data_IF_696841344510
#
_entry.id   IF_696841344510
#
_cell.length_a   1.000
_cell.length_b   1.000
_cell.length_c   1.000
_cell.angle_alpha   90.00
_cell.angle_beta   90.00
_cell.angle_gamma   90.00
#
_symmetry.space_group_name_H-M   'P 1'
#
loop_
_entity.id
_entity.type
_entity.pdbx_description
1 polymer ?
#
# COMPACT_ATOMS: atom_id res chain seq x y z
N UNK A 1 7.31 25.77 11.96
CA UNK A 1 5.66 25.89 11.54
C UNK A 1 6.29 24.01 10.83
N UNK A 2 5.34 23.02 11.36
CA UNK A 2 5.88 21.74 10.81
C UNK A 2 5.53 21.51 9.81
N UNK A 3 6.60 21.11 8.72
CA UNK A 3 6.69 20.84 7.28
C UNK A 3 5.83 19.54 7.15
N UNK A 4 4.78 19.31 6.33
CA UNK A 4 4.03 18.04 5.89
C UNK A 4 4.65 17.35 5.34
N UNK A 5 5.18 16.26 6.05
CA UNK A 5 6.18 15.40 4.75
C UNK A 5 5.31 14.61 4.12
N UNK A 6 5.54 13.92 3.23
CA UNK A 6 4.86 13.27 2.09
C UNK A 6 5.34 11.56 2.40
N UNK A 7 4.31 11.23 2.59
CA UNK A 7 4.38 9.20 2.59
C UNK A 7 3.83 8.71 1.39
N UNK A 8 4.70 8.17 0.93
CA UNK A 8 5.14 7.45 -0.68
C UNK A 8 4.96 6.06 -0.29
N UNK A 9 4.22 5.31 -1.45
CA UNK A 9 4.20 3.46 -1.64
C UNK A 9 5.87 3.19 -2.33
N UNK A 10 5.89 2.45 -2.08
CA UNK A 10 7.40 1.30 -2.88
C UNK A 10 7.15 0.46 -3.00
N UNK A 11 7.23 -0.36 -3.97
CA UNK A 11 6.52 -1.56 -4.61
C UNK A 11 7.94 -2.51 -5.66
N UNK A 12 7.26 -3.74 -5.46
CA UNK A 12 8.50 -4.31 -5.99
C UNK A 12 10.13 -4.85 -5.14
N UNK A 13 9.88 -4.48 -4.00
CA UNK A 13 10.47 -5.08 -3.02
C UNK A 13 11.28 -6.24 -2.84
N UNK A 14 12.58 -6.88 -3.18
CA UNK A 14 12.52 -8.13 -2.77
C UNK A 14 12.31 -8.66 -1.27
N UNK A 15 11.08 -10.14 -1.14
CA UNK A 15 11.24 -10.29 -0.05
C UNK A 15 12.50 -10.26 0.72
N UNK A 16 13.40 -10.44 0.68
CA UNK A 16 14.99 -10.63 1.19
C UNK A 16 15.48 -9.42 1.46
N UNK A 17 15.46 -8.09 1.14
CA UNK A 17 15.86 -6.84 1.13
C UNK A 17 15.69 -6.47 2.60
N UNK A 18 16.97 -6.43 3.30
CA UNK A 18 17.14 -5.68 4.85
C UNK A 18 16.27 -4.10 4.49
N UNK A 19 16.04 -4.12 5.80
CA UNK A 19 15.41 -2.21 5.83
C UNK A 19 16.60 -1.33 5.26
N UNK A 20 18.36 -1.80 5.00
CA UNK A 20 19.26 -0.83 4.72
C UNK A 20 19.41 -0.81 3.16
N UNK A 21 19.02 -2.19 2.21
CA UNK A 21 18.34 -2.58 1.27
C UNK A 21 17.55 -2.12 0.50
N UNK A 22 16.69 -1.59 1.17
CA UNK A 22 15.30 -0.73 0.47
C UNK A 22 15.80 0.56 0.48
N UNK A 23 16.46 1.24 1.60
CA UNK A 23 16.75 2.41 1.29
C UNK A 23 17.81 2.72 0.34
N UNK A 24 19.10 1.79 -0.09
CA UNK A 24 19.51 2.15 -1.45
C UNK A 24 18.80 1.78 -2.74
N UNK A 25 17.96 0.79 -2.76
CA UNK A 25 17.18 0.62 -3.99
C UNK A 25 16.07 1.92 -3.83
N UNK A 26 15.49 2.16 -2.66
CA UNK A 26 14.96 3.44 -3.38
C UNK A 26 15.88 5.07 -3.89
N UNK A 27 17.21 4.88 -3.30
CA UNK A 27 17.68 5.88 -3.59
C UNK A 27 18.41 5.25 -5.39
N UNK A 28 18.83 4.08 -5.68
CA UNK A 28 18.69 4.15 -7.24
C UNK A 28 18.02 3.89 -7.95
N UNK A 29 16.66 3.73 -7.66
CA UNK A 29 15.39 3.91 -8.32
C UNK A 29 15.14 5.68 -8.74
N UNK A 30 15.29 6.57 -7.46
CA UNK A 30 14.82 7.93 -7.79
C UNK A 30 16.22 8.76 -7.97
N UNK A 31 17.74 7.90 -8.35
CA UNK A 31 18.62 8.77 -8.84
C UNK A 31 19.05 9.73 -7.70
N UNK A 32 18.87 9.91 -6.61
CA UNK A 32 18.93 10.42 -5.41
C UNK A 32 19.63 9.68 -4.19
N UNK A 33 20.26 10.76 -3.58
CA UNK A 33 21.22 9.91 -2.22
C UNK A 33 20.22 9.67 -1.12
N UNK A 34 20.42 8.53 -0.40
CA UNK A 34 19.68 7.71 0.63
C UNK A 34 20.15 9.17 1.56
N UNK A 35 21.17 9.43 1.62
CA UNK A 35 21.04 10.62 2.99
C UNK A 35 20.51 11.93 2.90
N UNK A 36 20.34 12.02 1.62
CA UNK A 36 19.46 13.39 1.32
C UNK A 36 18.32 12.99 1.33
N UNK A 37 17.55 11.90 0.84
CA UNK A 37 16.28 11.62 1.19
C UNK A 37 16.00 11.43 2.35
N UNK A 38 16.63 10.21 3.16
CA UNK A 38 16.84 10.02 4.70
C UNK A 38 15.19 9.33 4.71
N UNK A 39 15.35 7.93 3.84
CA UNK A 39 13.67 7.48 4.08
C UNK A 39 13.52 6.31 5.19
N UNK A 40 12.19 6.92 5.76
CA UNK A 40 11.68 6.15 6.80
C UNK A 40 11.14 5.40 6.37
N UNK A 41 11.36 4.11 6.46
CA UNK A 41 9.84 2.85 6.28
C UNK A 41 8.82 2.56 7.68
N UNK A 42 8.03 2.42 7.41
CA UNK A 42 7.30 2.39 8.19
C UNK A 42 6.02 1.07 8.10
N UNK A 43 5.81 0.37 6.86
CA UNK A 43 5.45 -0.67 6.79
C UNK A 43 6.09 -1.82 5.75
N UNK A 44 5.90 -2.81 5.64
CA UNK A 44 6.44 -3.83 4.85
C UNK A 44 5.67 -4.87 4.60
N UNK A 45 5.25 -5.61 3.71
CA UNK A 45 4.25 -6.65 3.42
C UNK A 45 4.44 -7.05 2.23
N UNK A 46 3.08 -8.52 2.30
CA UNK A 46 3.55 -8.95 1.11
C UNK A 46 2.57 -8.25 -0.06
N UNK A 47 3.43 -8.59 -1.65
CA UNK A 47 2.54 -7.49 -2.47
C UNK A 47 0.91 -8.35 -2.96
N UNK A 48 0.03 -7.78 -2.54
CA UNK A 48 -1.74 -8.32 -2.28
C UNK A 48 -2.01 -9.09 -3.73
N UNK A 49 -1.05 -8.62 -4.85
CA UNK A 49 -1.41 -8.59 -6.56
C UNK A 49 -0.83 -10.22 -6.72
N UNK A 50 0.24 -10.71 -5.63
CA UNK A 50 1.11 -11.94 -6.34
C UNK A 50 0.97 -12.96 -5.55
N UNK A 51 0.96 -14.15 -5.81
CA UNK A 51 1.04 -15.31 -4.57
C UNK A 51 2.03 -14.89 -3.62
N UNK A 52 1.61 -15.84 -2.93
CA UNK A 52 2.21 -15.89 -1.73
C UNK A 52 3.80 -16.45 -1.17
N UNK A 53 3.96 -16.76 -2.71
CA UNK A 53 5.75 -17.37 -2.63
C UNK A 53 5.82 -16.40 -3.69
N UNK A 54 5.18 -15.16 -4.27
CA UNK A 54 6.25 -14.42 -4.45
C UNK A 54 7.11 -13.47 -4.07
N UNK A 55 8.54 -13.03 -4.38
CA UNK A 55 9.51 -12.64 -3.41
C UNK A 55 9.25 -11.29 -3.35
N UNK A 56 7.65 -10.82 -3.44
CA UNK A 56 7.71 -8.94 -3.61
C UNK A 56 6.71 -8.52 -2.77
N UNK A 57 7.55 -6.96 -2.32
CA UNK A 57 7.03 -6.79 -1.11
C UNK A 57 6.33 -5.28 -1.41
N UNK A 58 5.28 -4.92 -0.73
CA UNK A 58 5.00 -2.97 -0.37
C UNK A 58 5.34 -2.37 0.65
N UNK A 59 5.95 -1.24 0.74
CA UNK A 59 7.00 -0.68 1.66
C UNK A 59 5.80 0.95 1.32
N UNK A 60 5.40 1.48 2.66
CA UNK A 60 4.70 2.73 3.16
C UNK A 60 6.12 3.31 3.60
N UNK A 61 6.89 4.40 3.48
CA UNK A 61 7.56 5.32 2.72
C UNK A 61 7.94 6.95 3.28
N UNK A 62 8.32 7.57 4.15
CA UNK A 62 8.30 8.86 4.48
C UNK A 62 9.73 9.58 4.18
N UNK A 63 9.78 10.24 3.79
CA UNK A 63 11.09 11.24 2.98
C UNK A 63 10.95 12.47 4.01
N UNK A 64 12.56 12.79 4.48
CA UNK A 64 12.68 13.94 4.81
C UNK A 64 12.33 15.38 4.37
N UNK A 65 13.01 14.78 3.10
CA UNK A 65 13.27 15.57 1.98
C UNK A 65 12.43 14.93 0.53
N UNK A 66 11.09 15.65 -0.06
CA UNK A 66 10.51 15.30 -1.00
C UNK A 66 11.71 14.92 -2.29
N UNK A 67 11.29 14.33 -2.30
CA UNK A 67 12.00 13.60 -3.91
C UNK A 67 11.92 14.50 -4.89
N UNK A 68 13.44 14.78 -6.09
CA UNK A 68 12.82 16.02 -6.91
C UNK A 68 12.14 15.26 -7.79
N UNK A 69 12.48 13.86 -8.15
CA UNK A 69 12.13 13.35 -9.05
C UNK A 69 11.12 12.59 -9.41
N UNK A 70 9.95 13.04 -7.98
CA UNK A 70 8.20 12.42 -7.93
C UNK A 70 7.56 13.89 -7.89
N UNK A 71 7.05 14.24 -8.21
CA UNK A 71 6.08 15.32 -7.95
C UNK A 71 4.53 14.74 -7.43
N UNK A 72 3.77 15.31 -6.71
CA UNK A 72 2.80 14.80 -5.77
C UNK A 72 1.94 14.29 -7.22
N UNK A 73 1.50 13.26 -6.62
CA UNK A 73 0.61 12.25 -7.64
C UNK A 73 1.50 11.45 -8.97
N UNK A 74 2.47 11.26 -9.20
CA UNK A 74 3.35 10.89 -9.88
C UNK A 74 3.78 9.36 -9.42
N UNK A 75 4.49 8.61 -10.59
CA UNK A 75 4.59 7.35 -10.09
C UNK A 75 5.66 7.08 -10.91
N UNK A 76 6.90 6.88 -10.70
CA UNK A 76 8.28 6.70 -11.27
C UNK A 76 8.64 4.90 -11.12
N UNK A 77 8.78 4.47 -12.16
CA UNK A 77 8.92 2.86 -12.32
C UNK A 77 10.57 2.32 -12.71
N UNK A 78 11.79 2.10 -11.70
CA UNK A 78 13.04 2.20 -12.34
C UNK A 78 13.71 0.61 -12.42
N UNK A 79 14.64 0.48 -13.04
CA UNK A 79 15.29 -1.09 -12.69
C UNK A 79 16.29 -0.22 -11.68
N UNK A 80 16.48 -1.53 -11.11
CA UNK A 80 17.44 -1.28 -10.02
C UNK A 80 17.98 -2.64 -9.66
N UNK A 81 19.40 -2.79 -9.56
CA UNK A 81 20.29 -4.20 -9.60
C UNK A 81 20.60 -4.49 -8.16
N UNK A 82 19.90 -5.32 -7.18
CA UNK A 82 20.29 -5.61 -6.06
C UNK A 82 20.65 -7.53 -6.02
N UNK A 83 21.48 -7.69 -5.83
CA UNK A 83 22.14 -8.98 -5.46
C UNK A 83 21.90 -9.69 -6.64
N UNK A 84 22.53 -9.19 -7.62
CA UNK A 84 22.97 -9.53 -9.20
C UNK A 84 21.43 -9.75 -10.04
N UNK A 85 20.20 -9.46 -9.58
CA UNK A 85 18.99 -9.47 -10.25
C UNK A 85 18.57 -7.81 -10.69
N UNK A 86 18.41 -7.87 -11.74
CA UNK A 86 17.53 -6.73 -12.07
C UNK A 86 15.57 -6.97 -10.96
N UNK A 87 15.52 -5.62 -10.61
CA UNK A 87 14.19 -5.34 -10.14
C UNK A 87 13.24 -4.63 -10.33
N UNK A 88 12.20 -4.27 -10.35
CA UNK A 88 11.39 -2.65 -10.58
C UNK A 88 11.02 -2.43 -9.94
N UNK A 89 11.45 -1.32 -9.41
CA UNK A 89 10.88 -0.85 -8.01
C UNK A 89 10.17 0.81 -8.44
N UNK A 90 8.95 0.48 -8.09
CA UNK A 90 7.84 1.57 -8.46
C UNK A 90 7.83 2.51 -6.90
N UNK A 91 7.75 3.65 -6.82
CA UNK A 91 7.94 4.65 -6.32
C UNK A 91 6.43 5.63 -6.60
N UNK A 92 5.03 5.70 -5.84
CA UNK A 92 4.15 6.65 -5.88
C UNK A 92 3.84 7.38 -4.99
N UNK A 93 3.11 8.25 -5.25
CA UNK A 93 2.46 8.94 -4.15
C UNK A 93 0.80 8.99 -4.30
N UNK A 94 0.45 8.21 -4.98
CA UNK A 94 -1.04 8.15 -5.70
C UNK A 94 -1.68 7.27 -4.63
N UNK A 95 -1.21 6.19 -4.55
CA UNK A 95 -1.56 4.85 -3.81
C UNK A 95 -2.69 4.37 -4.90
N UNK A 96 -2.92 4.31 -5.36
CA UNK A 96 -3.95 3.60 -7.23
C UNK A 96 -3.35 2.38 -6.33
N UNK A 97 -4.77 1.31 -6.72
CA UNK A 97 -5.33 0.01 -6.28
C UNK A 97 -4.63 0.20 -4.82
N UNK A 98 -4.50 -1.59 -4.74
CA UNK A 98 -3.72 -2.40 -2.90
C UNK A 98 -2.52 -1.77 -2.10
N UNK A 99 -2.45 -1.37 -1.56
CA UNK A 99 -1.51 -0.77 -0.56
C UNK A 99 -1.30 -1.73 0.97
N UNK A 100 -1.02 -3.01 0.82
CA UNK A 100 -0.72 -3.51 2.31
C UNK A 100 0.03 -2.75 2.86
N UNK A 101 -0.76 -2.89 4.76
CA UNK A 101 0.38 -2.00 5.65
C UNK A 101 0.58 -3.16 6.77
N UNK A 102 0.00 -4.45 6.56
CA UNK A 102 0.69 -5.32 7.26
C UNK A 102 0.49 -6.92 6.72
N UNK A 103 1.37 -7.97 6.69
CA UNK A 103 0.70 -9.08 6.90
C UNK A 103 0.04 -9.72 8.01
N UNK A 104 -0.82 -10.12 7.71
CA UNK A 104 -1.70 -11.07 8.68
C UNK A 104 -0.80 -12.17 9.68
N UNK A 105 -0.59 -12.56 10.90
CA UNK A 105 0.60 -13.49 11.12
C UNK A 105 0.10 -14.72 10.81
N UNK A 106 0.93 -15.48 9.93
CA UNK A 106 0.90 -16.94 9.29
C UNK A 106 0.65 -18.02 9.88
N UNK A 107 0.57 -18.04 11.64
CA UNK A 107 0.08 -19.08 12.58
C UNK A 107 -1.50 -19.25 13.17
N UNK A 108 -1.85 -18.08 12.36
CA UNK A 108 -3.61 -17.91 13.13
C UNK A 108 -4.30 -18.62 12.08
N UNK A 109 -4.07 -19.15 11.23
CA UNK A 109 -4.58 -20.53 10.21
C UNK A 109 -6.06 -19.33 9.80
N UNK A 110 -6.70 -18.35 9.65
CA UNK A 110 -7.56 -17.92 9.26
C UNK A 110 -7.69 -16.35 9.59
N UNK A 111 -6.86 -15.72 8.41
CA UNK A 111 -6.72 -14.37 8.56
C UNK A 111 -7.93 -13.47 7.58
N UNK A 112 -8.46 -12.68 8.11
CA UNK A 112 -9.16 -11.75 7.20
C UNK A 112 -8.75 -10.58 6.63
N UNK A 113 -9.84 -10.21 5.06
CA UNK A 113 -8.86 -8.76 4.47
C UNK A 113 -9.67 -7.61 5.03
N UNK A 114 -8.93 -6.79 5.90
CA UNK A 114 -9.81 -5.63 5.86
C UNK A 114 -9.44 -4.40 4.82
N UNK A 115 -10.37 -3.99 3.73
CA UNK A 115 -9.98 -2.87 2.80
C UNK A 115 -10.56 -2.03 2.91
N UNK A 116 -9.64 -0.55 3.00
CA UNK A 116 -10.14 0.46 3.67
C UNK A 116 -9.95 1.46 2.30
N UNK A 117 -11.38 1.80 1.89
CA UNK A 117 -11.73 2.36 0.46
C UNK A 117 -11.82 4.31 0.98
N UNK A 118 -11.15 4.96 0.71
CA UNK A 118 -11.44 6.64 1.08
C UNK A 118 -12.41 7.01 0.57
N UNK A 119 -12.96 8.30 0.44
CA UNK A 119 -14.26 9.33 -0.02
C UNK A 119 -13.68 9.84 -1.56
N UNK A 120 -15.02 9.92 -2.04
CA UNK A 120 -14.73 10.68 -3.29
C UNK A 120 -13.67 12.05 -3.31
N UNK A 121 -12.91 12.65 -3.97
CA UNK A 121 -12.10 13.62 -4.62
C UNK A 121 -11.61 13.86 -3.13
N UNK A 122 -10.43 12.11 -2.52
CA UNK A 122 -10.21 12.03 -0.83
C UNK A 122 -8.78 11.58 -1.52
N UNK A 123 -7.46 12.04 -0.66
CA UNK A 123 -6.65 11.20 -0.90
C UNK A 123 -6.28 9.57 0.00
N UNK A 124 -6.28 8.23 -0.62
CA UNK A 124 -6.00 7.18 -0.26
C UNK A 124 -5.21 7.39 1.13
N UNK A 125 -3.92 7.75 1.13
CA UNK A 125 -3.37 7.39 2.12
C UNK A 125 -3.80 8.69 3.15
N UNK A 126 -4.58 9.59 2.90
CA UNK A 126 -4.13 11.20 3.17
C UNK A 126 -5.89 11.00 3.79
N UNK A 127 -6.74 10.57 3.93
CA UNK A 127 -7.76 10.25 4.27
C UNK A 127 -7.98 9.91 5.79
N UNK A 128 -6.58 8.86 6.23
CA UNK A 128 -6.61 8.21 7.38
C UNK A 128 -5.27 8.77 8.27
N UNK A 129 -4.61 9.76 7.67
CA UNK A 129 -3.91 10.34 8.06
C UNK A 129 -3.98 12.27 9.00
N UNK A 130 -3.19 11.93 10.07
CA UNK A 130 -3.14 13.20 10.99
C UNK A 130 -3.14 14.44 9.98
N UNK A 131 -3.72 15.16 10.21
CA UNK A 131 -3.82 16.86 9.42
C UNK A 131 -1.87 17.06 9.60
N UNK A 132 -1.30 17.16 10.66
CA UNK A 132 -0.19 16.97 10.74
C UNK A 132 0.95 16.07 11.42
N UNK A 133 1.73 16.02 10.85
CA UNK A 133 3.09 15.11 11.43
C UNK A 133 2.82 13.72 9.94
N UNK A 134 3.24 12.30 10.46
CA UNK A 134 3.40 11.51 9.67
C UNK A 134 2.22 10.40 9.71
N UNK A 135 1.70 10.37 11.24
CA UNK A 135 1.11 9.17 11.97
C UNK A 135 -0.54 9.06 11.19
N UNK A 136 -0.70 7.88 10.60
CA UNK A 136 -1.77 7.54 9.68
C UNK A 136 -2.52 6.38 10.70
N UNK A 137 -3.76 6.39 10.91
CA UNK A 137 -4.23 5.41 12.25
C UNK A 137 -4.05 4.15 11.53
N UNK A 138 -4.71 3.84 10.60
CA UNK A 138 -4.80 2.15 9.82
C UNK A 138 -3.22 1.66 9.40
N UNK A 139 -2.01 2.40 10.06
CA UNK A 139 -0.84 1.81 9.73
C UNK A 139 0.27 2.00 11.11
N UNK A 140 -0.39 3.07 11.75
CA UNK A 140 0.40 3.30 13.13
C UNK A 140 -0.41 2.35 13.94
N UNK A 141 -1.84 2.28 14.24
CA UNK A 141 -2.22 1.44 15.39
C UNK A 141 -2.95 0.36 15.04
N UNK A 142 -4.04 0.66 13.76
CA UNK A 142 -4.74 -0.46 13.34
C UNK A 142 -3.80 -1.93 12.81
N UNK A 143 -3.12 -1.43 11.98
CA UNK A 143 -2.55 -2.65 11.60
C UNK A 143 -1.26 -3.61 12.66
N UNK A 144 -1.21 -2.67 13.31
CA UNK A 144 0.31 -2.79 14.54
C UNK A 144 -1.07 -4.21 15.87
N UNK A 145 -2.15 -4.07 15.92
CA UNK A 145 -2.61 -4.42 16.86
C UNK A 145 -3.70 -5.76 16.37
N UNK A 146 -4.09 -5.53 15.11
CA UNK A 146 -4.81 -6.60 13.90
C UNK A 146 -4.35 -7.63 13.90
N UNK A 147 -3.47 -8.68 14.66
CA UNK A 147 -3.01 -10.12 14.46
C UNK A 147 -3.88 -10.90 13.30
N UNK A 148 -5.21 -11.01 13.43
CA UNK A 148 -5.90 -12.33 12.53
C UNK A 148 -5.80 -11.28 11.13
N UNK A 149 -5.64 -9.44 10.98
CA UNK A 149 -6.74 -9.05 9.85
C UNK A 149 -5.42 -8.78 9.02
N UNK A 150 -5.12 -8.47 7.41
CA UNK A 150 -4.60 -8.27 6.91
C UNK A 150 -5.31 -6.03 6.29
N UNK A 151 -4.47 -5.63 6.33
CA UNK A 151 -5.02 -4.51 6.46
C UNK A 151 -4.33 -3.96 5.58
N UNK A 152 -6.00 -3.57 4.23
CA UNK A 152 -5.41 -3.45 3.01
C UNK A 152 -5.52 -1.81 2.81
N UNK A 153 -5.08 -0.57 2.09
CA UNK A 153 -5.97 0.63 1.78
C UNK A 153 -5.85 0.08 0.14
N UNK A 154 -7.26 0.69 -0.46
CA UNK A 154 -7.17 0.96 -1.53
C UNK A 154 -7.53 2.41 -2.19
N UNK A 155 -6.71 2.95 -3.14
CA UNK A 155 -7.02 4.24 -3.81
C UNK A 155 -7.60 3.20 -5.18
N UNK A 156 -8.31 4.48 -6.09
CA UNK A 156 -8.70 4.62 -6.90
C UNK A 156 -8.55 6.23 -7.59
N UNK A 157 -8.88 6.37 -8.91
CA UNK A 157 -8.58 7.81 -9.58
C UNK A 157 -9.29 8.79 -8.83
N UNK A 158 -8.91 9.73 -8.42
CA UNK A 158 -9.56 11.09 -7.50
C UNK A 158 -9.69 12.39 -8.59
N UNK A 159 -9.23 12.03 -9.62
CA UNK A 159 -9.00 13.15 -10.49
C UNK A 159 -10.40 13.59 -11.27
N UNK A 160 -11.18 14.45 -10.01
CA UNK A 160 -12.37 15.52 -10.70
C UNK A 160 -12.47 16.35 -11.58
N UNK A 161 -11.17 16.58 -12.75
CA UNK A 161 -10.47 18.34 -12.43
C UNK A 161 -10.56 18.12 -14.31
N UNK A 162 -11.31 18.00 -14.78
CA UNK A 162 -10.94 18.37 -16.25
C UNK A 162 -11.15 16.81 -17.29
N UNK A 163 -11.85 16.04 -16.85
CA UNK A 163 -12.11 14.80 -17.76
C UNK A 163 -13.25 14.58 -18.20
N UNK A 164 -14.12 14.50 -19.27
CA UNK A 164 -15.65 14.08 -19.86
C UNK A 164 -15.78 13.07 -20.04
N UNK A 165 -15.04 12.15 -18.91
CA UNK A 165 -15.47 10.59 -18.07
C UNK A 165 -15.77 10.86 -16.79
N UNK A 166 -16.95 10.81 -16.43
CA UNK A 166 -16.87 11.02 -14.95
C UNK A 166 -16.74 9.46 -14.83
N UNK A 167 -16.08 8.94 -13.98
CA UNK A 167 -16.02 7.46 -13.35
C UNK A 167 -17.12 7.55 -12.00
N UNK A 168 -18.13 7.30 -12.07
CA UNK A 168 -18.76 6.80 -11.41
C UNK A 168 -18.66 5.79 -10.45
N UNK A 169 -19.74 5.52 -9.84
CA UNK A 169 -19.36 5.15 -8.56
C UNK A 169 -19.15 3.35 -9.12
N UNK A 170 -20.09 2.91 -9.86
CA UNK A 170 -20.24 1.95 -10.50
C UNK A 170 -18.75 1.60 -11.07
N UNK A 171 -18.11 2.26 -11.84
CA UNK A 171 -16.80 2.26 -12.24
C UNK A 171 -16.01 1.56 -11.20
N UNK A 172 -15.65 2.49 -10.16
CA UNK A 172 -14.99 2.34 -9.12
C UNK A 172 -16.09 0.99 -8.01
N UNK A 173 -16.69 0.60 -7.96
CA UNK A 173 -17.21 -0.76 -7.38
C UNK A 173 -16.38 -1.99 -8.74
N UNK A 174 -16.92 -1.39 -9.77
CA UNK A 174 -16.72 -3.14 -10.93
C UNK A 174 -14.75 -3.37 -10.88
N UNK A 175 -13.96 -1.97 -10.77
CA UNK A 175 -12.84 -2.03 -10.46
C UNK A 175 -11.92 -2.82 -9.16
N UNK A 176 -12.62 -2.39 -8.57
CA UNK A 176 -12.51 -2.73 -6.55
C UNK A 176 -12.50 -4.27 -6.79
N UNK A 177 -14.23 -4.93 -7.41
CA UNK A 177 -14.46 -6.15 -7.24
C UNK A 177 -13.69 -7.18 -8.08
N UNK A 178 -12.85 -6.46 -9.95
CA UNK A 178 -11.67 -6.93 -10.47
C UNK A 178 -10.33 -7.27 -9.79
N UNK A 179 -10.62 -6.47 -9.04
CA UNK A 179 -9.03 -6.23 -8.34
C UNK A 179 -8.96 -6.74 -6.86
N UNK A 180 -9.90 -7.04 -6.18
CA UNK A 180 -10.51 -8.14 -5.03
C UNK A 180 -9.97 -9.43 -5.62
N UNK A 181 -10.95 -9.63 -6.57
CA UNK A 181 -10.89 -10.99 -7.10
C UNK A 181 -9.58 -11.79 -7.97
N UNK A 182 -8.89 -10.54 -8.58
CA UNK A 182 -7.22 -10.58 -9.03
C UNK A 182 -6.67 -10.95 -7.51
N UNK A 183 -6.90 -10.30 -6.80
CA UNK A 183 -5.85 -10.59 -5.41
C UNK A 183 -6.14 -11.72 -4.89
N UNK A 184 -8.07 -12.63 -4.87
CA UNK A 184 -8.00 -13.93 -4.58
C UNK A 184 -7.36 -14.68 -5.13
N UNK A 185 -7.64 -15.04 -6.18
CA UNK A 185 -6.82 -15.69 -7.91
C UNK A 185 -5.61 -16.29 -7.19
N UNK A 186 -4.88 -14.87 -7.44
CA UNK A 186 -3.42 -15.83 -6.69
C UNK A 186 -3.36 -16.18 -5.49
N UNK A 187 -3.93 -16.31 -4.42
CA UNK A 187 -4.37 -17.22 -3.18
C UNK A 187 -5.00 -18.37 -3.55
N UNK A 188 -6.10 -18.94 -4.14
CA UNK A 188 -6.79 -19.63 -4.91
C UNK A 188 -5.87 -20.98 -5.18
N UNK A 189 -4.92 -20.32 -6.02
CA UNK A 189 -3.75 -21.58 -6.60
C UNK A 189 -3.06 -21.97 -5.92
N UNK A 190 -3.27 -21.99 -4.49
CA UNK A 190 -1.85 -22.37 -3.82
C UNK A 190 -2.91 -23.26 -2.64
N UNK A 191 -4.05 -22.98 -2.39
CA UNK A 191 -5.19 -23.33 -1.49
C UNK A 191 -5.69 -24.88 -1.53
N UNK A 192 -5.27 -25.16 -2.58
CA UNK A 192 -5.73 -27.04 -3.06
C UNK A 192 -5.54 -27.98 -2.37
N UNK A 193 -5.02 -27.93 -0.88
CA UNK A 193 -4.66 -28.78 -0.16
C UNK A 193 -4.79 -28.51 1.32
N UNK A 194 -6.36 -27.52 1.34
CA UNK A 194 -7.03 -28.02 2.52
C UNK A 194 -7.84 -26.77 3.05
N UNK A 195 -8.32 -25.89 2.09
CA UNK A 195 -9.61 -24.86 2.49
C UNK A 195 -11.23 -25.27 2.27
N UNK A 196 -12.02 -25.11 3.58
CA UNK A 196 -13.70 -24.60 3.65
C UNK A 196 -14.24 -23.87 2.54
N UNK A 197 -14.98 -23.99 1.31
CA UNK A 197 -15.36 -23.15 1.05
C UNK A 197 -16.00 -22.38 1.56
N UNK A 198 -16.56 -22.51 2.49
CA UNK A 198 -17.88 -21.57 3.79
C UNK A 198 -17.42 -20.63 4.29
N UNK A 199 -16.06 -20.11 4.28
CA UNK A 199 -15.87 -18.89 5.44
C UNK A 199 -15.33 -17.93 4.86
N UNK A 200 -16.59 -17.18 4.21
CA UNK A 200 -16.14 -15.51 3.63
C UNK A 200 -17.53 -14.47 4.01
N UNK A 201 -17.61 -13.98 5.48
CA UNK A 201 -18.45 -12.89 5.45
C UNK A 201 -17.59 -11.57 5.03
N UNK A 202 -18.50 -10.99 4.26
CA UNK A 202 -17.22 -9.46 3.94
C UNK A 202 -18.38 -8.63 4.52
N UNK A 203 -18.36 -7.83 5.45
CA UNK A 203 -18.74 -6.61 6.42
C UNK A 203 -18.12 -5.19 5.78
N UNK A 204 -18.90 -4.22 5.55
CA UNK A 204 -18.66 -2.95 5.14
C UNK A 204 -19.13 -2.27 6.57
N UNK A 205 -17.80 -1.47 6.98
CA UNK A 205 -17.99 -0.89 8.34
C UNK A 205 -17.75 0.81 7.53
N UNK A 206 -18.60 1.59 8.30
CA UNK A 206 -18.02 3.34 8.01
C UNK A 206 -17.76 3.29 9.26
N UNK A 207 -16.56 4.12 9.18
CA UNK A 207 -15.71 4.87 10.44
C UNK A 207 -16.43 5.96 10.09
N UNK A 208 -17.52 6.48 11.80
CA UNK A 208 -17.98 7.92 12.41
C UNK A 208 -17.16 8.27 13.04
N UNK A 209 -15.96 9.29 12.98
CA UNK A 209 -14.88 9.84 13.86
C UNK A 209 -15.67 10.19 15.29
N UNK A 210 -14.92 9.38 16.35
CA UNK A 210 -15.24 9.61 17.43
C UNK A 210 -13.72 10.40 18.44
N UNK A 211 -13.86 11.42 18.44
CA UNK A 211 -12.36 12.13 18.64
C UNK A 211 -12.27 11.79 19.93
N UNK A 212 -11.41 10.85 20.49
CA UNK A 212 -11.00 11.03 21.94
C UNK A 212 -10.05 11.71 22.55
N UNK A 213 -10.93 13.21 22.86
CA UNK A 213 -9.95 13.77 23.79
C UNK A 213 -9.10 13.11 25.18
#
# INVERSE_FOLDING_TARGET
MGTTKTTYRVQGIPADASHDDIKVMISQALGEDASTLDPTIHSLASDPYKPLNSSTMVATVTFEHAPKTLKAGDELTNNVTWDSRTHYITVDSSFRGFTPLNDAKAELNSGMDVIAVSGLSSHPFGSWKARRGTFMWLRDEVAKTADKARILLYGYDTTLVDSDSFQDVGDIAQRLSADVNAMRSGRSAQGALGADPNYLRCALARWTGRERG
#
